data_IF_119684337202
#
_entry.id   IF_119684337202
#
_cell.length_a   1.000
_cell.length_b   1.000
_cell.length_c   1.000
_cell.angle_alpha   90.00
_cell.angle_beta   90.00
_cell.angle_gamma   90.00
#
_symmetry.space_group_name_H-M   'P 1'
#
loop_
_entity.id
_entity.type
_entity.pdbx_description
1 polymer ?
#
# COMPACT_ATOMS: atom_id res chain seq x y z
N UNK A 1 -13.34 -3.60 2.82
CA UNK A 1 -12.04 -4.60 1.73
C UNK A 1 -11.37 -3.52 1.44
N UNK A 2 -11.79 -2.53 -0.14
CA UNK A 2 -10.68 -1.76 -0.76
C UNK A 2 -10.12 -0.24 0.41
N UNK A 3 -10.83 -0.01 1.27
CA UNK A 3 -10.01 1.01 2.50
C UNK A 3 -8.49 0.02 2.92
N UNK A 4 -9.03 -1.02 3.61
CA UNK A 4 -8.21 -1.60 4.05
C UNK A 4 -6.65 -2.65 3.63
N UNK A 5 -7.19 -2.40 1.98
CA UNK A 5 -5.97 -2.92 0.72
C UNK A 5 -4.98 -1.43 0.70
N UNK A 6 -5.75 -0.25 0.60
CA UNK A 6 -4.93 0.87 0.60
C UNK A 6 -4.44 1.58 1.49
N UNK A 7 -5.08 1.16 2.69
CA UNK A 7 -4.31 1.30 4.36
C UNK A 7 -2.86 0.28 4.48
N UNK A 8 -2.64 -0.99 3.85
CA UNK A 8 -1.74 -1.84 3.97
C UNK A 8 -0.88 -1.06 2.82
N UNK A 9 -1.60 -0.65 1.69
CA UNK A 9 0.02 -0.13 0.67
C UNK A 9 0.22 1.14 1.07
N UNK A 10 -0.15 2.15 1.83
CA UNK A 10 0.48 3.28 2.75
C UNK A 10 0.90 2.66 4.22
N UNK A 11 1.27 1.77 4.50
CA UNK A 11 1.93 1.35 5.70
C UNK A 11 0.88 2.21 6.72
N UNK A 12 -0.39 2.00 6.82
CA UNK A 12 -1.35 2.22 7.86
C UNK A 12 -2.38 1.00 8.13
N UNK A 13 -2.05 0.39 8.27
CA UNK A 13 -3.27 -1.23 8.27
C UNK A 13 -3.96 -1.03 9.30
N UNK A 14 -5.44 -1.92 9.44
CA UNK A 14 -5.99 -1.61 10.76
C UNK A 14 -4.96 -2.47 11.73
N UNK A 15 -3.76 -3.34 11.96
CA UNK A 15 -2.92 -3.84 12.76
C UNK A 15 -1.75 -2.79 12.98
N UNK A 16 -1.82 -1.88 12.30
CA UNK A 16 -0.89 -0.60 12.92
C UNK A 16 -0.46 -0.51 14.11
N UNK A 17 0.18 -1.03 15.24
CA UNK A 17 0.42 -0.73 16.61
C UNK A 17 1.72 -0.09 16.65
N UNK A 18 1.53 0.90 17.87
CA UNK A 18 3.39 1.02 18.39
C UNK A 18 4.28 -0.17 18.53
N UNK A 19 3.85 -1.17 18.73
CA UNK A 19 4.42 -2.50 18.92
C UNK A 19 4.27 -3.44 17.91
N UNK A 20 4.22 -2.89 16.56
CA UNK A 20 4.07 -3.60 15.50
C UNK A 20 4.77 -2.81 13.92
N UNK A 21 5.78 -3.84 13.77
CA UNK A 21 6.44 -3.33 12.64
C UNK A 21 6.37 -3.67 11.52
N UNK A 22 5.82 -2.66 10.56
CA UNK A 22 5.49 -3.12 9.25
C UNK A 22 6.57 -3.70 8.76
N UNK A 23 6.27 -4.51 7.44
CA UNK A 23 7.48 -4.95 6.64
C UNK A 23 7.06 -4.44 4.95
N UNK A 24 6.09 -3.43 4.97
CA UNK A 24 5.90 -2.75 3.51
C UNK A 24 5.47 -3.90 2.40
N UNK A 25 4.76 -4.87 2.62
CA UNK A 25 5.06 -6.16 1.50
C UNK A 25 4.02 -6.29 0.97
N UNK A 26 3.30 -5.11 1.11
CA UNK A 26 2.06 -4.69 0.07
C UNK A 26 2.38 -3.65 -1.44
N UNK A 27 3.35 -2.50 -0.89
CA UNK A 27 3.77 -1.64 -1.53
C UNK A 27 5.16 -2.60 -2.61
N UNK A 28 5.68 -3.57 -1.71
CA UNK A 28 6.89 -4.53 -2.35
C UNK A 28 6.20 -5.35 -3.25
N UNK A 29 5.45 -6.33 -3.12
CA UNK A 29 4.48 -6.46 -3.95
C UNK A 29 3.71 -5.99 -5.38
N UNK A 30 3.20 -4.82 -5.11
CA UNK A 30 2.61 -3.97 -6.15
C UNK A 30 3.33 -3.42 -6.87
N UNK A 31 4.77 -2.79 -6.22
CA UNK A 31 5.80 -2.49 -7.17
C UNK A 31 6.84 -3.37 -7.87
N UNK A 32 6.75 -4.47 -7.71
CA UNK A 32 7.18 -5.70 -8.84
C UNK A 32 5.90 -6.16 -9.68
N UNK A 33 5.03 -5.99 -9.08
CA UNK A 33 4.18 -6.75 -10.08
C UNK A 33 3.77 -5.29 -11.13
N UNK A 34 4.02 -3.86 -10.91
CA UNK A 34 4.12 -2.67 -11.80
C UNK A 34 5.34 -2.72 -12.57
N UNK A 35 6.58 -3.12 -11.84
CA UNK A 35 8.21 -3.37 -13.00
C UNK A 35 8.05 -4.18 -13.97
N UNK A 36 7.18 -5.65 -13.84
CA UNK A 36 6.58 -6.57 -14.46
C UNK A 36 6.36 -5.79 -15.59
N UNK A 37 4.93 -5.49 -15.24
CA UNK A 37 4.17 -5.04 -16.24
C UNK A 37 4.65 -4.23 -17.28
N UNK A 38 5.40 -2.98 -16.75
CA UNK A 38 5.59 -1.74 -17.92
C UNK A 38 7.18 -1.91 -18.38
N UNK A 39 8.00 -2.80 -17.69
CA UNK A 39 9.25 -3.23 -18.28
C UNK A 39 9.48 -3.49 -19.95
N UNK A 40 8.38 -3.84 -20.53
CA UNK A 40 8.39 -4.16 -21.75
C UNK A 40 7.73 -3.40 -22.37
N UNK A 41 6.79 -2.66 -21.90
CA UNK A 41 5.69 -2.23 -22.80
C UNK A 41 5.31 -0.74 -23.45
N UNK A 42 5.16 -1.35 -24.69
CA UNK A 42 5.27 0.02 -25.39
C UNK A 42 3.62 0.15 -26.35
N UNK A 43 3.16 1.40 -26.05
CA UNK A 43 1.52 1.80 -26.73
C UNK A 43 1.63 2.34 -28.24
N UNK A 44 1.22 1.35 -28.85
CA UNK A 44 1.03 1.82 -30.05
C UNK A 44 -0.27 2.13 -30.37
N UNK A 45 -0.73 3.47 -31.17
CA UNK A 45 -1.73 3.68 -31.86
C UNK A 45 -1.94 3.09 -33.22
N UNK A 46 -1.07 2.98 -34.10
CA UNK A 46 -1.04 2.92 -35.64
C UNK A 46 -0.26 3.42 -36.05
N UNK A 47 -0.17 3.89 -37.70
CA UNK A 47 0.55 4.30 -38.64
C UNK A 47 -0.22 5.61 -38.61
N UNK A 48 -1.12 6.16 -38.93
CA UNK A 48 -1.73 7.31 -39.30
C UNK A 48 -1.37 8.54 -38.75
N UNK A 49 -1.77 9.91 -39.16
CA UNK A 49 -1.50 10.87 -38.71
C UNK A 49 -2.37 11.40 -37.00
N UNK A 50 -3.63 10.90 -37.38
CA UNK A 50 -4.19 10.52 -36.07
C UNK A 50 -3.87 10.18 -34.98
N UNK A 51 -2.83 8.81 -35.50
CA UNK A 51 -2.85 7.88 -34.15
C UNK A 51 -1.25 7.88 -33.47
N UNK A 52 -0.58 9.16 -34.44
CA UNK A 52 1.23 10.00 -34.21
C UNK A 52 0.40 11.12 -33.19
N UNK A 53 -0.51 11.92 -32.98
CA UNK A 53 -1.15 12.88 -32.89
C UNK A 53 -1.47 11.73 -31.20
N UNK A 54 -2.70 11.04 -31.35
CA UNK A 54 -2.66 10.25 -29.93
C UNK A 54 -1.48 9.93 -29.20
N UNK A 55 -0.81 9.73 -29.78
CA UNK A 55 0.34 8.81 -29.16
C UNK A 55 1.04 10.16 -28.20
N UNK A 56 1.75 11.14 -29.31
CA UNK A 56 2.02 12.32 -28.17
C UNK A 56 0.95 12.78 -27.30
N UNK A 57 -0.11 12.55 -27.29
CA UNK A 57 -1.21 13.30 -26.47
C UNK A 57 -0.95 11.77 -25.47
N UNK A 58 -1.18 10.69 -25.19
CA UNK A 58 -0.64 10.21 -24.16
C UNK A 58 1.01 9.68 -23.77
N UNK A 59 2.16 10.71 -24.21
CA UNK A 59 2.90 10.62 -23.07
C UNK A 59 2.71 11.03 -22.09
N UNK A 60 2.09 12.00 -21.47
CA UNK A 60 1.62 11.90 -19.81
C UNK A 60 1.44 10.81 -19.27
N UNK A 61 0.52 10.07 -19.47
CA UNK A 61 0.09 9.01 -18.99
C UNK A 61 1.03 7.95 -18.95
N UNK A 62 1.82 7.73 -20.26
CA UNK A 62 2.89 6.96 -20.29
C UNK A 62 3.87 6.43 -19.39
N UNK A 63 3.94 8.34 -18.98
CA UNK A 63 5.40 8.15 -18.14
C UNK A 63 5.18 8.30 -16.42
N UNK A 64 3.63 8.34 -16.27
CA UNK A 64 3.12 7.75 -14.51
C UNK A 64 2.51 6.13 -15.00
N UNK A 65 2.13 5.70 -16.19
CA UNK A 65 2.28 3.94 -16.26
C UNK A 65 2.43 3.12 -14.87
N UNK A 66 3.64 3.21 -14.91
CA UNK A 66 4.00 2.33 -13.81
C UNK A 66 3.85 2.54 -12.20
N UNK A 67 3.30 4.04 -12.02
CA UNK A 67 2.74 4.02 -10.64
C UNK A 67 1.42 4.32 -10.92
N UNK A 68 0.43 3.54 -12.20
CA UNK A 68 -0.82 3.93 -12.31
C UNK A 68 -1.24 2.09 -12.14
N UNK A 69 -0.19 1.21 -12.78
CA UNK A 69 -0.20 -0.13 -12.41
C UNK A 69 0.11 -0.38 -10.76
N UNK A 70 0.99 -0.03 -10.27
CA UNK A 70 1.12 0.14 -9.13
C UNK A 70 -0.42 0.06 -8.35
N UNK A 71 -0.78 1.37 -8.24
CA UNK A 71 -1.93 1.29 -7.58
C UNK A 71 -2.94 1.02 -7.99
N UNK A 72 -3.06 0.17 -9.22
CA UNK A 72 -4.13 -0.69 -9.75
C UNK A 72 -4.01 -2.08 -8.46
N UNK A 73 -2.88 -2.72 -9.03
CA UNK A 73 -2.88 -3.81 -8.04
C UNK A 73 -2.86 -3.56 -6.62
N UNK A 74 -2.48 -2.83 -6.05
CA UNK A 74 -2.93 -2.01 -4.45
C UNK A 74 -4.68 -2.12 -4.34
N UNK A 75 -5.26 -1.69 -5.14
CA UNK A 75 -6.76 -1.39 -4.76
C UNK A 75 -7.43 -1.58 -5.66
N UNK A 76 -7.23 -3.18 -6.60
CA UNK A 76 -7.66 -3.90 -7.36
C UNK A 76 -7.85 -3.32 -8.85
N UNK A 77 -8.18 -2.39 -8.86
CA UNK A 77 -7.87 -1.17 -10.38
C UNK A 77 -7.57 0.39 -10.30
N UNK A 78 -7.26 0.90 -11.16
CA UNK A 78 -7.15 2.75 -10.91
C UNK A 78 -8.08 3.17 -12.07
N UNK A 79 -8.56 4.01 -12.06
CA UNK A 79 -9.37 4.83 -13.19
C UNK A 79 -8.58 5.63 -13.84
N UNK A 80 -8.38 5.97 -15.24
CA UNK A 80 -8.13 6.61 -16.43
C UNK A 80 -8.69 7.59 -16.60
N UNK A 81 -8.78 8.90 -16.04
CA UNK A 81 -10.10 9.94 -16.38
C UNK A 81 -8.95 10.82 -17.32
N UNK A 82 -9.43 11.15 -18.19
CA UNK A 82 -8.79 12.41 -18.85
C UNK A 82 -9.42 13.44 -19.22
N UNK A 83 -8.71 15.03 -19.10
CA UNK A 83 -9.47 16.14 -18.64
C UNK A 83 -8.21 17.01 -19.97
N UNK A 84 -9.36 18.10 -20.26
CA UNK A 84 -8.06 19.32 -21.07
C UNK A 84 -8.19 20.40 -19.92
N UNK A 85 -7.02 20.67 -19.74
CA UNK A 85 -6.52 22.37 -19.40
C UNK A 85 -5.70 22.86 -20.59
N UNK A 86 -6.30 23.87 -20.33
CA UNK A 86 -4.94 25.27 -21.46
C UNK A 86 -4.96 24.25 -22.76
N UNK A 87 -5.97 23.87 -22.95
CA UNK A 87 -6.05 23.21 -24.40
C UNK A 87 -4.82 21.80 -24.29
N UNK A 88 -4.92 21.20 -23.66
CA UNK A 88 -3.75 20.29 -23.70
C UNK A 88 -4.48 18.83 -22.72
N UNK A 89 -4.25 17.67 -23.04
CA UNK A 89 -4.48 16.47 -22.27
C UNK A 89 -4.13 16.22 -20.98
N UNK A 90 -4.80 16.11 -20.15
CA UNK A 90 -3.90 15.53 -18.86
C UNK A 90 -4.58 13.89 -18.08
N UNK A 91 -3.97 13.25 -18.10
CA UNK A 91 -4.68 12.02 -17.12
C UNK A 91 -5.29 11.96 -15.70
N UNK A 92 -5.96 12.10 -15.03
CA UNK A 92 -6.55 11.92 -13.31
C UNK A 92 -5.96 10.39 -13.55
N UNK A 93 -5.44 9.74 -12.17
CA UNK A 93 -5.51 8.55 -11.66
C UNK A 93 -6.44 8.46 -10.56
N UNK A 94 -7.43 8.06 -10.61
CA UNK A 94 -8.59 7.73 -9.73
C UNK A 94 -8.17 6.74 -8.75
N UNK A 95 -7.84 6.47 -7.52
CA UNK A 95 -8.01 5.74 -6.74
C UNK A 95 -9.51 4.69 -6.85
N UNK A 96 -9.88 3.81 -6.42
CA UNK A 96 -10.65 2.83 -6.06
C UNK A 96 -12.09 3.62 -5.25
N UNK A 97 -11.01 4.21 -3.85
CA UNK A 97 -11.39 5.00 -2.49
C UNK A 97 -12.35 5.88 -3.23
N UNK A 98 -12.26 6.36 -4.30
CA UNK A 98 -12.72 8.00 -4.77
C UNK A 98 -13.74 7.72 -6.39
N UNK A 99 -13.76 6.77 -6.52
CA UNK A 99 -14.76 6.03 -7.43
C UNK A 99 -16.12 5.21 -7.29
N UNK A 100 -17.19 5.33 -7.39
CA UNK A 100 -17.91 4.48 -7.10
C UNK A 100 -19.20 3.98 -8.26
N UNK A 101 -18.99 3.26 -8.85
CA UNK A 101 -20.05 2.94 -9.57
C UNK A 101 -21.22 2.18 -9.36
N UNK A 102 -22.39 2.86 -10.40
CA UNK A 102 -23.62 2.59 -9.76
C UNK A 102 -24.64 1.51 -10.83
N UNK A 103 -24.15 1.61 -11.88
CA UNK A 103 -24.69 0.86 -12.91
C UNK A 103 -23.65 0.01 -14.16
N UNK A 104 -23.91 -0.84 -14.26
CA UNK A 104 -23.01 -2.01 -15.38
C UNK A 104 -23.91 -2.17 -16.39
N UNK A 105 -23.33 -2.59 -17.53
CA UNK A 105 -23.72 -3.14 -19.04
C UNK A 105 -23.47 -4.79 -18.35
N UNK A 106 -24.06 -5.14 -19.53
CA UNK A 106 -24.05 -6.63 -19.36
C UNK A 106 -22.46 -7.81 -19.42
N UNK A 107 -21.76 -6.68 -19.93
CA UNK A 107 -20.34 -6.82 -20.07
C UNK A 107 -19.41 -6.37 -18.97
N UNK A 108 -20.14 -6.13 -17.99
CA UNK A 108 -19.57 -6.13 -16.70
C UNK A 108 -18.45 -4.14 -16.77
N UNK A 109 -19.00 -3.47 -17.63
CA UNK A 109 -18.66 -2.23 -17.75
C UNK A 109 -19.38 -0.75 -16.90
N UNK A 110 -18.97 -0.02 -16.42
CA UNK A 110 -19.08 0.65 -15.46
C UNK A 110 -19.84 1.58 -16.92
N UNK A 111 -21.16 1.83 -16.18
CA UNK A 111 -22.10 2.75 -17.22
C UNK A 111 -22.54 4.10 -16.87
N UNK A 112 -22.71 4.43 -15.14
CA UNK A 112 -22.89 5.04 -14.18
C UNK A 112 -22.09 5.26 -12.73
N UNK A 113 -22.00 6.49 -12.05
CA UNK A 113 -21.47 6.55 -10.95
C UNK A 113 -21.02 8.10 -10.64
N UNK A 114 -20.36 7.77 -9.49
CA UNK A 114 -19.41 8.93 -8.88
C UNK A 114 -18.07 9.24 -9.00
N UNK A 115 -17.35 10.01 -9.28
CA UNK A 115 -16.01 10.49 -8.89
C UNK A 115 -16.36 11.85 -7.29
N UNK A 116 -15.73 11.28 -6.69
CA UNK A 116 -15.65 12.18 -5.26
C UNK A 116 -13.86 13.06 -5.05
N UNK A 117 -14.04 14.38 -5.72
CA UNK A 117 -12.54 14.83 -5.33
C UNK A 117 -12.58 15.98 -4.07
N UNK A 118 -11.66 15.79 -3.48
CA UNK A 118 -11.66 16.30 -1.82
C UNK A 118 -10.27 17.90 -2.13
N UNK A 119 -10.77 19.36 -1.84
CA UNK A 119 -9.62 19.79 -1.78
C UNK A 119 -9.67 21.48 -0.87
N UNK A 120 -8.55 21.43 -0.20
CA UNK A 120 -8.37 22.27 0.88
C UNK A 120 -8.62 23.68 0.46
N UNK A 121 -9.14 24.67 1.19
CA UNK A 121 -9.61 25.67 0.20
C UNK A 121 -9.41 26.77 2.04
N UNK A 122 -8.31 27.45 2.42
CA UNK A 122 -8.44 27.91 3.58
C UNK A 122 -8.55 27.39 4.61
N UNK A 123 -7.84 26.04 5.23
CA UNK A 123 -8.25 25.47 6.29
C UNK A 123 -9.38 25.23 6.52
N UNK A 124 -10.15 24.51 5.16
CA UNK A 124 -11.71 24.18 4.84
C UNK A 124 -11.91 23.09 4.27
N UNK A 125 -12.43 21.97 4.36
CA UNK A 125 -12.27 20.67 3.15
C UNK A 125 -13.45 21.00 2.65
N UNK A 126 -13.43 20.80 1.18
CA UNK A 126 -14.60 20.94 0.12
C UNK A 126 -14.28 19.58 -0.70
N UNK A 127 -15.98 18.69 -0.52
CA UNK A 127 -16.55 17.95 -1.54
C UNK A 127 -16.84 18.15 -2.36
N UNK A 128 -16.25 17.40 -3.79
CA UNK A 128 -16.89 17.76 -5.22
C UNK A 128 -17.26 16.01 -5.33
N UNK A 129 -18.56 16.01 -6.07
CA UNK A 129 -19.13 14.91 -6.28
C UNK A 129 -19.67 15.01 -7.51
N UNK A 130 -18.92 14.64 -8.52
CA UNK A 130 -19.12 14.70 -9.98
C UNK A 130 -19.84 12.96 -10.15
N UNK A 131 -20.72 13.12 -10.58
CA UNK A 131 -22.06 11.95 -11.20
C UNK A 131 -22.13 11.82 -12.80
N UNK A 132 -21.72 10.75 -13.29
CA UNK A 132 -21.70 10.32 -14.94
C UNK A 132 -22.75 9.62 -14.80
N UNK A 133 -23.38 9.18 -15.90
CA UNK A 133 -24.54 8.41 -16.75
C UNK A 133 -24.33 8.55 -18.15
N UNK A 134 -24.32 7.28 -18.33
CA UNK A 134 -23.98 6.94 -19.84
C UNK A 134 -25.03 6.26 -20.09
N UNK A 135 -26.22 6.61 -21.09
CA UNK A 135 -27.15 6.02 -21.47
C UNK A 135 -26.82 4.83 -23.20
N UNK A 136 -25.54 4.85 -23.56
CA UNK A 136 -25.01 4.06 -24.66
C UNK A 136 -25.50 5.10 -26.12
N UNK A 137 -25.84 6.41 -25.79
CA UNK A 137 -26.42 7.61 -27.11
C UNK A 137 -25.71 8.86 -25.95
N UNK A 138 -25.65 8.80 -24.93
CA UNK A 138 -24.93 10.34 -24.44
C UNK A 138 -24.54 10.53 -23.26
N UNK A 139 -23.80 10.92 -22.95
CA UNK A 139 -23.15 10.99 -21.26
C UNK A 139 -23.75 12.21 -20.59
N UNK A 140 -24.22 12.09 -19.76
CA UNK A 140 -24.38 13.26 -18.82
C UNK A 140 -23.52 13.76 -17.49
N UNK A 141 -23.09 14.45 -17.45
CA UNK A 141 -22.29 14.78 -15.66
C UNK A 141 -22.87 15.66 -15.61
N UNK A 142 -23.21 15.87 -14.33
CA UNK A 142 -23.71 16.20 -12.78
C UNK A 142 -22.07 16.83 -12.01
N UNK A 143 -22.23 18.00 -11.62
CA UNK A 143 -21.10 18.61 -10.51
C UNK A 143 -21.76 18.97 -9.21
N UNK A 144 -21.37 18.69 -8.66
CA UNK A 144 -22.34 19.14 -7.06
C UNK A 144 -21.07 19.11 -6.13
N UNK A 145 -20.94 20.38 -5.35
CA UNK A 145 -20.05 20.69 -4.95
C UNK A 145 -20.71 20.89 -3.05
N UNK A 146 -19.51 20.37 -1.93
CA UNK A 146 -19.94 20.41 -0.64
C UNK A 146 -18.78 21.04 0.23
N UNK A 147 -19.47 21.55 1.49
CA UNK A 147 -18.35 22.03 2.58
C UNK A 147 -18.15 20.82 3.39
N UNK A 148 -17.33 20.17 3.59
CA UNK A 148 -17.05 18.93 4.36
C UNK A 148 -17.29 19.35 5.92
N UNK A 149 -17.79 18.13 6.98
CA UNK A 149 -18.32 18.62 8.74
C UNK A 149 -17.70 17.36 8.61
N UNK A 150 -16.42 17.61 9.12
CA UNK A 150 -16.08 16.24 9.68
C UNK A 150 -15.65 15.13 8.55
N UNK A 151 -16.30 13.82 8.44
CA UNK A 151 -16.41 12.83 8.06
C UNK A 151 -17.62 12.64 6.94
N UNK A 152 -18.42 13.30 7.10
CA UNK A 152 -20.34 13.83 6.28
C UNK A 152 -19.72 14.50 5.57
N UNK A 153 -20.82 14.75 4.57
CA UNK A 153 -21.03 15.46 3.38
C UNK A 153 -21.88 16.69 4.30
N UNK A 154 -21.80 17.60 4.30
CA UNK A 154 -22.25 19.16 5.01
C UNK A 154 -23.16 19.80 4.07
N UNK A 155 -23.44 20.99 4.06
CA UNK A 155 -23.90 22.12 3.01
C UNK A 155 -23.75 21.79 1.77
N UNK A 156 -24.42 22.12 0.78
CA UNK A 156 -24.05 22.04 -0.87
C UNK A 156 -23.43 23.69 -0.31
N UNK A 157 -22.87 23.98 -1.47
CA UNK A 157 -21.85 25.29 -1.92
C UNK A 157 -21.49 25.44 -3.43
N UNK A 158 -21.62 26.66 -4.02
CA UNK A 158 -21.81 26.80 -5.43
C UNK A 158 -20.61 26.46 -5.59
N UNK A 159 -19.94 25.78 -7.16
CA UNK A 159 -18.59 25.07 -7.33
C UNK A 159 -17.55 26.76 -7.43
N UNK A 160 -17.97 27.88 -7.87
CA UNK A 160 -17.26 28.65 -7.47
C UNK A 160 -16.84 28.95 -6.57
N UNK A 161 -16.76 28.21 -5.20
CA UNK A 161 -16.16 28.53 -3.65
C UNK A 161 -14.75 27.66 -3.67
N UNK A 162 -14.38 26.93 -4.97
CA UNK A 162 -13.41 26.68 -4.68
C UNK A 162 -12.66 26.87 -6.00
N UNK A 163 -11.58 27.86 -6.03
CA UNK A 163 -10.75 28.39 -7.49
C UNK A 163 -10.85 27.08 -8.41
N UNK A 164 -10.32 25.90 -8.21
CA UNK A 164 -10.54 24.73 -9.23
C UNK A 164 -11.65 24.33 -9.81
N UNK A 165 -12.73 24.64 -9.44
CA UNK A 165 -13.90 24.10 -9.58
C UNK A 165 -15.12 25.24 -10.56
N UNK A 166 -14.16 26.71 -10.29
CA UNK A 166 -15.27 27.83 -10.97
C UNK A 166 -15.53 27.87 -12.07
N UNK A 167 -15.30 26.76 -13.28
CA UNK A 167 -15.00 26.99 -14.45
C UNK A 167 -15.64 25.54 -15.17
N UNK A 168 -16.06 24.53 -13.86
CA UNK A 168 -17.22 23.70 -13.76
C UNK A 168 -18.28 23.89 -14.32
N UNK A 169 -19.09 23.36 -15.16
CA UNK A 169 -20.45 23.79 -15.55
C UNK A 169 -21.18 22.69 -14.29
N UNK A 170 -22.20 22.62 -14.03
CA UNK A 170 -22.97 22.01 -13.07
C UNK A 170 -23.44 21.28 -13.24
N UNK A 171 -24.19 20.91 -14.82
CA UNK A 171 -24.60 20.05 -15.87
C UNK A 171 -23.98 19.99 -17.10
N UNK A 172 -23.22 18.74 -17.97
CA UNK A 172 -22.73 18.67 -19.07
C UNK A 172 -23.53 17.93 -20.07
N UNK A 173 -23.58 17.58 -21.26
CA UNK A 173 -24.73 16.61 -21.64
C UNK A 173 -23.35 16.39 -23.13
N UNK A 174 -22.76 15.36 -23.24
CA UNK A 174 -22.04 15.08 -24.56
C UNK A 174 -22.50 13.90 -24.83
N UNK A 175 -22.97 14.15 -26.34
CA UNK A 175 -24.01 13.31 -27.29
C UNK A 175 -22.91 12.51 -28.02
N UNK A 176 -23.63 11.36 -29.11
CA UNK A 176 -22.63 10.45 -29.90
C UNK A 176 -21.81 9.25 -29.14
N UNK A 177 -22.06 9.26 -27.16
CA UNK A 177 -21.01 8.30 -27.00
C UNK A 177 -21.58 7.22 -26.32
N UNK A 178 -20.94 6.21 -26.83
CA UNK A 178 -21.41 4.63 -26.10
C UNK A 178 -21.41 4.51 -25.02
N UNK A 179 -19.68 4.69 -24.42
CA UNK A 179 -19.20 4.21 -23.17
C UNK A 179 -18.90 5.67 -22.92
N UNK A 180 -18.58 5.89 -21.40
CA UNK A 180 -17.91 6.52 -20.29
C UNK A 180 -16.67 7.04 -20.93
N UNK A 181 -16.12 8.64 -20.83
CA UNK A 181 -14.65 8.78 -21.23
C UNK A 181 -14.31 8.71 -20.37
N UNK A 182 -14.04 7.34 -19.59
CA UNK A 182 -12.99 6.89 -18.91
C UNK A 182 -12.18 5.43 -19.52
N UNK A 183 -11.05 5.16 -19.06
CA UNK A 183 -10.87 4.21 -18.80
C UNK A 183 -10.08 3.48 -17.76
N UNK A 184 -9.93 2.13 -17.45
CA UNK A 184 -9.44 1.74 -16.44
C UNK A 184 -7.94 0.78 -16.42
N UNK A 185 -7.65 0.41 -15.82
CA UNK A 185 -6.54 -0.59 -15.15
C UNK A 185 -6.46 -1.26 -14.30
N UNK A 186 -7.43 -2.86 -14.57
CA UNK A 186 -8.15 -3.19 -13.35
C UNK A 186 -6.96 -4.94 -13.35
N UNK A 187 -7.10 -5.25 -12.05
CA UNK A 187 -6.38 -6.70 -11.76
C UNK A 187 -7.47 -7.60 -12.41
N UNK A 188 -6.61 -9.02 -13.09
CA UNK A 188 -7.54 -10.25 -13.95
C UNK A 188 -7.62 -10.59 -12.82
N UNK A 189 -8.26 -10.71 -11.20
CA UNK A 189 -8.54 -11.54 -10.47
C UNK A 189 -9.92 -11.50 -9.79
N UNK A 190 -10.67 -12.63 -10.04
CA UNK A 190 -12.04 -12.59 -9.44
C UNK A 190 -12.19 -12.19 -8.40
N UNK A 191 -13.30 -11.68 -8.21
CA UNK A 191 -13.55 -10.84 -6.41
C UNK A 191 -14.25 -11.94 -5.54
N UNK A 192 -12.98 -12.25 -4.74
CA UNK A 192 -13.47 -13.15 -3.75
C UNK A 192 -14.26 -12.59 -2.27
N UNK A 193 -14.48 -10.88 -2.65
CA UNK A 193 -14.57 -10.17 -1.00
C UNK A 193 -16.45 -10.39 -0.99
N UNK A 194 -16.60 -10.21 -2.72
CA UNK A 194 -18.26 -10.03 -2.89
C UNK A 194 -18.46 -10.23 -4.29
N UNK A 195 -19.64 -11.63 -4.20
CA UNK A 195 -19.41 -12.56 -6.08
C UNK A 195 -20.33 -11.44 -6.42
N UNK A 196 -21.23 -10.82 -6.08
CA UNK A 196 -22.23 -9.68 -7.00
C UNK A 196 -21.61 -8.91 -7.73
N UNK A 197 -19.96 -8.13 -6.96
CA UNK A 197 -19.59 -7.36 -7.43
C UNK A 197 -18.78 -7.92 -8.96
N UNK A 198 -18.93 -7.21 -9.95
CA UNK A 198 -17.95 -7.24 -10.73
C UNK A 198 -16.46 -6.80 -10.62
N UNK A 199 -16.64 -5.66 -9.83
CA UNK A 199 -15.20 -5.24 -9.33
C UNK A 199 -13.95 -5.93 -9.17
N UNK A 200 -12.66 -5.61 -9.80
CA UNK A 200 -11.59 -6.46 -9.57
C UNK A 200 -11.18 -5.88 -7.69
N UNK A 201 -9.81 -6.89 -7.44
CA UNK A 201 -9.99 -7.17 -6.16
C UNK A 201 -8.36 -7.03 -5.81
N UNK A 202 -7.61 -6.22 -4.85
CA UNK A 202 -6.04 -6.47 -5.08
C UNK A 202 -5.65 -7.90 -4.93
N UNK A 203 -4.45 -7.20 -5.64
CA UNK A 203 -3.63 -8.63 -5.97
C UNK A 203 -3.35 -9.08 -4.63
N UNK A 204 -3.51 -8.91 -3.63
CA UNK A 204 -3.09 -9.46 -2.06
C UNK A 204 -4.16 -9.28 -1.37
N UNK A 205 -5.63 -9.19 -2.30
CA UNK A 205 -7.03 -9.83 -0.96
C UNK A 205 -7.03 -10.83 -0.66
N UNK A 206 -6.14 -11.85 -1.36
CA UNK A 206 -6.13 -13.17 -0.36
C UNK A 206 -5.04 -13.47 0.43
N UNK A 207 -3.97 -12.41 0.58
CA UNK A 207 -3.00 -12.80 1.66
C UNK A 207 -2.64 -11.85 2.79
N UNK A 208 -4.05 -10.98 2.68
CA UNK A 208 -3.98 -10.03 3.81
C UNK A 208 -3.34 -10.38 5.38
N UNK A 209 -4.30 -11.94 5.91
CA UNK A 209 -4.06 -12.35 6.80
C UNK A 209 -2.66 -12.84 6.79
N UNK A 210 -1.95 -13.27 5.73
CA UNK A 210 -0.17 -13.24 5.70
C UNK A 210 0.35 -12.38 6.02
N UNK A 211 0.35 -11.53 5.39
CA UNK A 211 0.86 -10.20 5.75
C UNK A 211 0.41 -9.83 7.17
N UNK A 212 -0.56 -9.66 7.27
CA UNK A 212 -0.76 -9.39 9.08
C UNK A 212 0.34 -10.08 10.32
N UNK A 213 0.21 -11.62 9.48
CA UNK A 213 1.02 -12.05 10.05
C UNK A 213 2.63 -12.69 10.33
N UNK A 214 3.15 -12.31 8.94
CA UNK A 214 4.67 -11.78 8.81
C UNK A 214 4.49 -10.64 9.70
N UNK A 215 3.86 -9.48 9.68
CA UNK A 215 4.59 -8.11 10.34
C UNK A 215 4.78 -8.16 11.79
N UNK A 216 3.87 -9.12 12.57
CA UNK A 216 3.72 -9.51 13.83
C UNK A 216 4.61 -10.21 13.99
N UNK A 217 5.22 -11.66 13.18
CA UNK A 217 6.53 -12.30 13.78
C UNK A 217 7.91 -11.74 13.39
N UNK A 218 7.58 -10.19 12.27
CA UNK A 218 8.88 -10.21 12.30
C UNK A 218 8.77 -9.01 13.68
N UNK A 219 8.09 -8.48 14.01
CA UNK A 219 7.97 -7.45 15.19
C UNK A 219 8.69 -8.13 16.65
N UNK A 220 8.25 -9.59 16.48
CA UNK A 220 8.73 -10.61 17.61
C UNK A 220 9.77 -10.86 17.80
N UNK A 221 10.52 -11.39 16.34
CA UNK A 221 11.76 -11.45 16.19
C UNK A 221 12.52 -10.00 16.74
N UNK A 222 12.53 -8.78 16.04
CA UNK A 222 13.29 -7.51 16.40
C UNK A 222 12.56 -7.68 17.81
N UNK A 223 11.91 -7.73 18.36
CA UNK A 223 11.62 -7.63 20.04
C UNK A 223 12.74 -8.42 20.57
N UNK A 224 12.74 -9.35 20.03
CA UNK A 224 13.49 -10.74 20.92
C UNK A 224 15.16 -10.74 20.58
N UNK A 225 15.62 -9.98 19.51
CA UNK A 225 17.13 -9.04 19.42
C UNK A 225 16.98 -8.64 20.11
N UNK A 226 16.45 -7.70 20.63
CA UNK A 226 16.51 -6.23 21.50
C UNK A 226 16.53 -6.40 23.06
N UNK A 227 15.39 -7.57 23.10
CA UNK A 227 15.51 -8.08 24.56
C UNK A 227 16.77 -8.94 24.70
N UNK A 228 16.72 -9.93 23.93
CA UNK A 228 18.02 -11.08 23.94
C UNK A 228 19.49 -10.32 24.26
N UNK A 229 19.65 -9.02 24.33
CA UNK A 229 21.31 -8.21 24.69
C UNK A 229 21.54 -8.87 26.03
N UNK A 230 22.78 -9.05 25.68
CA UNK A 230 23.59 -8.98 27.00
C UNK A 230 23.21 -8.71 28.16
N UNK A 231 22.93 -9.09 29.34
CA UNK A 231 22.05 -8.52 30.57
C UNK A 231 22.91 -9.30 31.60
N UNK A 232 23.73 -7.85 32.73
CA UNK A 232 24.31 -7.99 33.54
C UNK A 232 23.53 -8.48 34.80
N UNK A 233 23.32 -8.97 35.78
CA UNK A 233 22.64 -8.85 37.34
C UNK A 233 23.44 -8.98 37.95
N UNK A 234 23.53 -7.71 39.17
CA UNK A 234 24.72 -7.24 40.06
C UNK A 234 23.87 -7.39 41.24
N UNK A 235 24.26 -7.80 42.35
CA UNK A 235 23.27 -7.69 43.81
C UNK A 235 24.16 -6.35 44.18
N UNK A 236 22.70 -5.76 44.68
CA UNK A 236 22.46 -4.34 45.79
C UNK A 236 23.92 -4.38 46.42
N UNK A 237 24.14 -5.38 47.07
CA UNK A 237 25.14 -5.19 48.14
C UNK A 237 26.61 -5.29 47.33
N UNK A 238 26.92 -5.62 46.66
CA UNK A 238 28.05 -5.87 45.70
C UNK A 238 27.80 -4.19 45.25
N UNK A 239 27.26 -3.53 45.01
CA UNK A 239 27.33 -1.77 44.75
C UNK A 239 27.66 -1.26 45.54
N UNK A 240 29.23 -1.01 45.80
CA UNK A 240 29.22 0.53 46.55
C UNK A 240 29.09 1.64 46.00
N UNK A 241 28.30 2.70 46.34
CA UNK A 241 28.05 3.79 46.33
C UNK A 241 29.22 4.57 46.79
N UNK A 242 29.95 5.32 45.93
CA UNK A 242 31.07 6.30 46.04
C UNK A 242 30.07 7.63 47.13
N UNK A 243 29.95 7.96 47.63
CA UNK A 243 29.66 9.15 48.45
C UNK A 243 29.62 10.52 48.40
N UNK A 244 31.06 10.36 47.34
CA UNK A 244 31.55 11.71 46.64
C UNK A 244 31.13 11.67 45.00
N UNK A 245 30.88 10.47 44.55
CA UNK A 245 30.36 10.34 42.94
C UNK A 245 28.79 9.80 42.82
N UNK A 246 28.10 10.20 43.20
CA UNK A 246 26.34 9.34 43.32
C UNK A 246 26.11 8.90 42.00
N UNK A 247 27.13 8.76 41.26
CA UNK A 247 26.81 8.26 39.82
C UNK A 247 27.53 6.95 39.18
N UNK A 248 28.76 6.77 39.89
CA UNK A 248 29.73 5.38 39.68
C UNK A 248 29.47 4.18 40.28
N UNK A 249 29.20 3.28 39.91
CA UNK A 249 29.59 1.66 39.83
C UNK A 249 30.65 1.28 40.12
N UNK A 250 31.65 -0.02 40.87
CA UNK A 250 32.65 -0.38 40.76
C UNK A 250 32.51 -1.09 39.47
N UNK A 251 33.76 -0.66 38.14
CA UNK A 251 33.68 -1.10 37.18
C UNK A 251 33.02 -0.27 36.51
N UNK A 252 32.78 0.71 36.28
CA UNK A 252 32.43 2.45 35.40
C UNK A 252 31.08 2.12 35.58
N UNK A 253 30.10 1.81 35.73
CA UNK A 253 29.02 1.25 35.33
C UNK A 253 27.98 2.14 35.87
N UNK A 254 27.57 2.86 34.91
CA UNK A 254 26.53 4.08 35.36
C UNK A 254 25.31 3.66 35.62
N UNK A 255 24.64 3.64 36.58
CA UNK A 255 23.31 3.46 37.23
C UNK A 255 22.53 4.17 36.32
N UNK A 256 22.46 5.05 35.25
CA UNK A 256 21.26 5.98 34.92
C UNK A 256 21.60 5.70 33.30
N UNK A 257 22.26 5.09 32.27
CA UNK A 257 22.08 4.82 31.24
C UNK A 257 21.41 3.47 30.80
N UNK A 258 20.15 4.19 30.10
CA UNK A 258 19.10 3.43 29.89
C UNK A 258 19.38 1.92 28.66
N UNK A 259 21.05 2.20 27.96
CA UNK A 259 21.84 1.66 27.32
C UNK A 259 22.59 0.08 28.35
N UNK A 260 22.43 0.62 29.58
CA UNK A 260 23.86 -0.12 30.01
C UNK A 260 22.29 -1.17 30.52
N UNK A 261 22.24 -2.43 30.11
CA UNK A 261 21.37 -3.76 30.20
C UNK A 261 21.62 -4.42 31.83
N UNK A 262 21.96 -3.66 32.70
CA UNK A 262 22.37 -3.80 34.00
C UNK A 262 21.01 -4.05 35.22
N UNK A 263 20.98 -4.87 35.78
CA UNK A 263 19.45 -5.29 36.60
C UNK A 263 20.06 -5.69 37.79
N UNK A 264 19.39 -4.88 38.88
CA UNK A 264 19.91 -4.81 40.78
C UNK A 264 19.01 -6.00 41.12
N UNK A 265 19.25 -6.73 42.08
CA UNK A 265 18.47 -7.94 42.59
C UNK A 265 18.67 -7.02 44.10
N UNK A 266 17.89 -7.52 45.06
CA UNK A 266 18.17 -7.72 46.55
C UNK A 266 18.70 -8.80 46.76
N UNK A 267 19.24 -8.86 48.23
CA UNK A 267 20.05 -10.18 48.50
C UNK A 267 19.22 -10.83 49.32
N UNK A 268 18.15 -11.58 48.51
CA UNK A 268 17.38 -12.71 49.25
C UNK A 268 17.86 -13.82 48.06
N UNK A 269 18.73 -14.94 49.06
CA UNK A 269 18.91 -16.08 48.45
C UNK A 269 19.84 -16.48 47.60
N UNK A 270 20.27 -16.03 47.16
CA UNK A 270 21.45 -16.56 45.87
C UNK A 270 23.36 -15.78 46.25
N UNK A 271 23.84 -16.78 46.40
CA UNK A 271 25.63 -16.58 46.52
C UNK A 271 26.44 -16.44 45.32
N UNK A 272 25.64 -15.36 44.10
CA UNK A 272 26.11 -15.24 43.21
C UNK A 272 26.53 -13.29 42.56
N UNK A 273 27.22 -12.69 43.17
CA UNK A 273 27.27 -11.40 43.33
C UNK A 273 26.92 -10.60 41.93
N UNK A 274 26.96 -11.09 41.13
CA UNK A 274 27.54 -11.26 39.66
C UNK A 274 27.27 -12.26 38.88
N UNK A 275 26.07 -11.97 37.97
CA UNK A 275 25.50 -12.80 36.93
C UNK A 275 25.56 -12.48 35.38
N UNK A 276 26.36 -12.93 34.68
CA UNK A 276 25.73 -12.40 33.40
C UNK A 276 24.71 -13.23 32.51
N UNK A 277 23.67 -12.53 31.88
CA UNK A 277 22.25 -13.21 31.44
C UNK A 277 22.56 -13.21 30.29
N UNK A 278 23.17 -13.93 29.03
CA UNK A 278 22.85 -14.03 27.25
C UNK A 278 21.59 -15.15 27.14
N UNK A 279 21.06 -14.65 26.85
CA UNK A 279 19.96 -15.72 26.36
C UNK A 279 20.34 -16.20 24.62
N UNK A 280 20.49 -17.70 24.44
CA UNK A 280 20.11 -17.98 23.20
C UNK A 280 19.13 -16.98 22.72
N UNK A 281 19.28 -16.32 21.21
CA UNK A 281 18.38 -16.01 20.45
C UNK A 281 17.90 -16.85 19.37
N UNK A 282 16.13 -17.03 19.13
CA UNK A 282 15.77 -18.27 18.39
C UNK A 282 15.61 -17.44 16.99
N UNK A 283 16.77 -16.49 16.58
CA UNK A 283 16.96 -16.33 14.92
C UNK A 283 16.74 -17.43 13.86
N UNK A 284 16.97 -18.43 13.97
CA UNK A 284 17.05 -19.58 12.68
C UNK A 284 15.09 -19.67 12.81
N UNK A 285 14.50 -20.19 13.90
CA UNK A 285 13.37 -20.50 14.30
C UNK A 285 12.38 -19.44 13.18
N UNK A 286 12.22 -18.14 13.72
CA UNK A 286 12.27 -16.78 13.32
C UNK A 286 11.93 -16.74 11.91
N UNK A 287 13.58 -17.14 11.06
CA UNK A 287 13.92 -16.98 9.72
C UNK A 287 12.93 -17.76 9.10
N UNK A 288 12.78 -19.04 9.58
CA UNK A 288 11.96 -20.39 9.24
C UNK A 288 11.07 -19.64 9.16
N UNK A 289 10.17 -19.55 9.94
CA UNK A 289 8.65 -19.72 10.15
C UNK A 289 8.50 -17.70 9.18
N UNK A 290 9.11 -16.70 9.23
CA UNK A 290 9.13 -15.39 8.37
C UNK A 290 9.16 -16.04 6.96
N UNK A 291 9.92 -17.14 5.86
CA UNK A 291 10.48 -17.94 5.15
C UNK A 291 8.49 -18.51 4.84
N UNK A 292 8.64 -19.56 5.35
CA UNK A 292 7.42 -20.30 5.39
C UNK A 292 5.70 -19.79 5.04
N UNK A 293 5.61 -18.15 6.11
CA UNK A 293 4.88 -17.11 5.78
C UNK A 293 4.65 -16.67 4.52
N UNK A 294 6.28 -15.98 4.42
CA UNK A 294 6.47 -15.50 2.93
C UNK A 294 6.37 -16.35 1.44
N UNK A 295 6.32 -17.58 1.61
CA UNK A 295 5.84 -18.26 0.39
C UNK A 295 4.47 -18.61 0.21
N UNK A 296 3.53 -18.41 1.64
CA UNK A 296 2.43 -18.34 1.41
C UNK A 296 1.57 -17.27 0.61
N UNK A 297 1.61 -15.98 1.05
CA UNK A 297 2.02 -14.71 0.69
C UNK A 297 2.16 -14.62 -0.98
N UNK A 298 3.08 -15.11 -1.27
CA UNK A 298 3.64 -15.53 -2.66
C UNK A 298 2.47 -16.19 -3.77
N UNK A 299 2.33 -17.18 -3.07
CA UNK A 299 1.14 -18.20 -4.01
C UNK A 299 0.46 -17.03 -3.69
N UNK A 300 -0.11 -16.73 -2.47
CA UNK A 300 -1.94 -15.87 -2.67
C UNK A 300 -1.73 -14.65 -3.71
N UNK A 301 -0.46 -14.09 -3.85
CA UNK A 301 -0.61 -13.62 -4.47
C UNK A 301 0.00 -13.66 -5.88
N UNK A 302 0.00 -14.84 -6.58
CA UNK A 302 0.22 -15.53 -7.89
C UNK A 302 1.49 -15.14 -8.13
N UNK A 303 2.20 -15.26 -6.96
CA UNK A 303 3.78 -15.02 -7.72
C UNK A 303 4.53 -16.20 -7.65
N UNK A 304 5.78 -16.26 -8.15
CA UNK A 304 6.58 -17.44 -8.17
C UNK A 304 7.17 -17.79 -7.17
N UNK A 305 7.42 -18.73 -6.58
CA UNK A 305 8.17 -19.12 -4.87
C UNK A 305 9.09 -18.21 -5.12
N UNK A 306 10.01 -17.34 -3.76
CA UNK A 306 11.15 -16.91 -3.59
C UNK A 306 11.20 -15.72 -4.53
N UNK A 307 10.56 -15.07 -5.67
CA UNK A 307 10.25 -13.99 -5.95
C UNK A 307 10.66 -12.69 -4.96
N UNK A 308 9.71 -12.88 -3.51
CA UNK A 308 9.86 -12.01 -2.04
C UNK A 308 11.33 -12.24 -1.40
N UNK A 309 12.21 -13.45 -1.42
CA UNK A 309 13.23 -13.94 -0.89
C UNK A 309 13.70 -12.64 -0.15
N UNK A 310 14.32 -13.76 1.02
CA UNK A 310 14.90 -12.73 2.42
C UNK A 310 16.46 -13.27 2.18
N UNK A 311 16.59 -14.25 1.55
CA UNK A 311 17.93 -14.66 1.04
C UNK A 311 18.82 -14.74 -0.46
N UNK A 312 19.57 -14.31 -0.30
CA UNK A 312 20.49 -14.50 -1.73
C UNK A 312 20.15 -15.82 -2.18
N UNK A 313 20.34 -15.50 -3.62
CA UNK A 313 20.03 -17.01 -4.12
C UNK A 313 20.95 -17.92 -4.07
N UNK A 314 21.45 -18.73 -3.32
CA UNK A 314 21.99 -19.83 -3.16
C UNK A 314 22.27 -20.66 -4.31
N UNK A 315 22.37 -20.80 -5.21
CA UNK A 315 22.64 -22.31 -5.97
C UNK A 315 22.44 -21.63 -7.24
N UNK A 316 22.93 -22.88 -8.27
CA UNK A 316 23.73 -22.82 -9.60
C UNK A 316 22.04 -23.37 -9.71
N UNK A 317 21.06 -22.20 -10.34
CA UNK A 317 19.40 -22.91 -10.97
C UNK A 317 19.98 -22.55 -12.76
N UNK A 318 19.09 -24.03 -13.21
CA UNK A 318 19.40 -24.03 -14.39
C UNK A 318 19.06 -22.49 -15.02
N UNK A 319 19.13 -22.28 -16.42
CA UNK A 319 17.98 -21.70 -17.02
C UNK A 319 16.86 -21.83 -17.30
N UNK A 320 16.60 -23.44 -17.21
CA UNK A 320 15.48 -23.73 -17.47
C UNK A 320 14.49 -23.44 -16.39
N UNK A 321 15.17 -24.20 -15.49
CA UNK A 321 14.46 -23.59 -13.96
C UNK A 321 14.41 -22.16 -13.95
N UNK A 322 15.21 -21.14 -14.04
CA UNK A 322 14.95 -19.52 -14.10
C UNK A 322 13.63 -19.44 -15.04
N UNK A 323 13.66 -19.95 -16.33
CA UNK A 323 12.69 -19.56 -17.44
C UNK A 323 11.45 -20.06 -16.66
N UNK A 324 10.92 -21.33 -15.79
CA UNK A 324 9.72 -21.33 -15.43
C UNK A 324 9.20 -21.12 -14.85
N UNK A 325 10.17 -20.33 -13.48
CA UNK A 325 9.73 -20.12 -12.11
C UNK A 325 9.07 -18.49 -12.74
N UNK A 326 9.99 -17.62 -14.02
CA UNK A 326 9.80 -16.07 -14.45
C UNK A 326 8.31 -16.46 -14.99
N UNK A 327 8.28 -18.01 -15.89
CA UNK A 327 6.76 -17.69 -16.53
C UNK A 327 5.47 -17.83 -15.64
N UNK A 328 5.51 -18.61 -14.06
CA UNK A 328 4.51 -18.23 -13.57
C UNK A 328 4.05 -16.77 -13.09
N UNK A 329 5.11 -16.08 -13.13
CA UNK A 329 4.97 -14.59 -12.12
C UNK A 329 4.61 -13.74 -13.37
N UNK A 330 5.20 -14.02 -14.71
CA UNK A 330 4.92 -13.29 -16.09
C UNK A 330 3.35 -13.17 -16.98
N UNK A 331 2.67 -14.72 -16.02
CA UNK A 331 1.58 -14.65 -16.76
C UNK A 331 0.33 -14.25 -16.03
N UNK A 332 0.65 -13.59 -14.82
CA UNK A 332 -0.22 -12.96 -13.75
C UNK A 332 -0.49 -11.58 -14.12
#
# INVERSE_FOLDING_TARGET
>A
AITGWLDAFYNNPEWAASSVRLSGLPSTITGFVATLVTNELSISCGTSKRAEYIEEQLQPLTRRLHNAVQLAAAGGQIIIRPFVENGQFYFDLVQPGRFFPTRFNPDGRVMAGYFVDYRDVKNKEYIRVERFDCDGKRMVITNTAYRSAGDLMGDEVPLSTVPQWTELEPELTIDGVKQPLFGAIQMPFANIVDDASPLPVSIYANAMDGIMEFDKVYSDMIYELHSGRRKNIVERQAIIADSKKRKSYPGGIRYKDPTADVYILDPAEQSKPFQDYSPAIRTVEYMTGLKAILHMVENQCHLSPGTLAIDERTGAVTATQIISQDRTTNNT
#
